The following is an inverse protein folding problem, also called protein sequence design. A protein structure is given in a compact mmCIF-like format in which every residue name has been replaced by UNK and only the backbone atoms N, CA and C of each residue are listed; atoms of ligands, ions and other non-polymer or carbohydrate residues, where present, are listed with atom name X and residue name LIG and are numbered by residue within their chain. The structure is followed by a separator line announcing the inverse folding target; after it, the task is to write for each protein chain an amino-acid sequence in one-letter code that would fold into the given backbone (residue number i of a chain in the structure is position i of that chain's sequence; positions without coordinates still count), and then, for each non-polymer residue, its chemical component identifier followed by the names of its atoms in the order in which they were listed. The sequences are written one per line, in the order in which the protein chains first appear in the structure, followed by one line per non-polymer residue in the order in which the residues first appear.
data_IF_538654342973
#
_entry.id   IF_538654342973
#
_cell.length_a   1.000
_cell.length_b   1.000
_cell.length_c   1.000
_cell.angle_alpha   90.00
_cell.angle_beta   90.00
_cell.angle_gamma   90.00
#
_symmetry.space_group_name_H-M   'P 1'
#
loop_
_entity.id
_entity.type
_entity.pdbx_description
1 polymer ?
#
# COMPACT_ATOMS: atom_id res chain seq x y z
N UNK A 1 27.59 -24.87 -11.30
CA UNK A 1 27.44 -23.30 -11.21
C UNK A 1 26.78 -22.41 -10.64
N UNK A 2 25.53 -23.03 -11.33
CA UNK A 2 24.30 -22.32 -11.03
C UNK A 2 23.35 -22.33 -9.91
N UNK A 3 23.83 -23.93 -9.19
CA UNK A 3 23.35 -24.46 -7.63
C UNK A 3 24.11 -23.37 -6.64
N UNK A 4 25.32 -23.27 -6.43
CA UNK A 4 26.24 -22.35 -6.09
C UNK A 4 25.60 -20.67 -5.91
N UNK A 5 25.47 -20.19 -6.84
CA UNK A 5 24.68 -18.72 -7.27
C UNK A 5 23.57 -18.69 -6.30
N UNK A 6 22.88 -19.92 -6.82
CA UNK A 6 21.27 -19.52 -5.77
C UNK A 6 21.58 -20.19 -4.36
N UNK A 7 22.05 -20.79 -3.97
CA UNK A 7 22.64 -20.81 -2.10
C UNK A 7 23.40 -19.31 -1.52
N UNK A 8 24.46 -18.94 -2.75
CA UNK A 8 25.05 -17.56 -1.83
C UNK A 8 24.05 -16.89 -1.85
N UNK A 9 23.26 -16.57 -2.83
CA UNK A 9 21.93 -15.23 -2.91
C UNK A 9 21.00 -15.48 -1.93
N UNK A 10 20.33 -16.87 -1.50
CA UNK A 10 18.96 -16.72 -0.25
C UNK A 10 20.04 -16.38 1.04
N UNK A 11 21.54 -16.69 1.16
CA UNK A 11 22.08 -16.56 2.07
C UNK A 11 22.40 -14.80 2.75
N UNK A 12 22.20 -14.20 0.95
CA UNK A 12 22.61 -12.81 1.50
C UNK A 12 21.40 -12.39 1.48
N UNK A 13 20.23 -13.12 1.21
CA UNK A 13 18.94 -12.16 1.47
C UNK A 13 18.66 -12.18 2.98
N UNK A 14 18.82 -13.25 3.78
CA UNK A 14 18.72 -13.62 4.88
C UNK A 14 19.72 -12.77 6.13
N UNK A 15 20.64 -12.42 5.52
CA UNK A 15 22.28 -11.33 6.14
C UNK A 15 20.69 -10.08 5.90
N UNK A 16 20.61 -9.63 4.95
CA UNK A 16 20.24 -8.47 4.84
C UNK A 16 18.63 -7.95 5.87
N UNK A 17 18.04 -9.06 5.59
CA UNK A 17 16.59 -8.97 6.95
C UNK A 17 17.21 -8.89 8.08
N UNK A 18 18.16 -9.91 8.58
CA UNK A 18 18.73 -9.28 10.35
C UNK A 18 19.19 -8.02 10.33
N UNK A 19 19.99 -7.50 8.88
CA UNK A 19 20.92 -6.44 9.55
C UNK A 19 19.96 -4.79 9.73
N UNK A 20 18.73 -5.39 9.26
CA UNK A 20 17.36 -4.37 8.97
C UNK A 20 16.45 -4.45 10.53
N UNK A 21 16.64 -5.90 10.87
CA UNK A 21 15.77 -5.86 11.95
C UNK A 21 16.66 -5.94 13.38
N UNK A 22 17.79 -6.02 13.34
CA UNK A 22 18.54 -5.76 14.66
C UNK A 22 19.07 -4.68 15.06
N UNK A 23 18.65 -3.52 14.11
CA UNK A 23 19.29 -2.00 14.88
C UNK A 23 18.42 -1.77 16.37
N UNK A 24 19.39 -1.40 16.65
CA UNK A 24 19.45 -0.37 17.86
C UNK A 24 18.16 0.18 18.17
N UNK A 25 17.31 0.72 17.28
CA UNK A 25 15.82 1.62 17.31
C UNK A 25 15.34 0.22 17.69
N UNK A 26 15.00 -0.86 17.05
CA UNK A 26 14.26 -1.78 17.70
C UNK A 26 15.04 -2.62 18.66
N UNK A 27 15.44 -3.01 19.11
CA UNK A 27 16.09 -3.56 20.45
C UNK A 27 15.32 -2.89 21.15
N UNK A 28 14.47 -3.59 22.26
CA UNK A 28 13.68 -3.73 23.43
C UNK A 28 14.66 -3.23 24.44
N UNK A 29 15.14 -1.81 24.58
CA UNK A 29 15.58 -1.12 25.67
C UNK A 29 15.02 -1.25 26.98
N UNK A 30 15.44 -2.34 27.81
CA UNK A 30 15.11 -1.91 29.07
C UNK A 30 14.46 -0.93 30.10
N UNK A 31 14.80 0.07 29.09
CA UNK A 31 14.45 1.64 30.03
C UNK A 31 13.37 2.22 28.89
N UNK A 32 12.49 1.35 28.27
CA UNK A 32 10.67 2.45 27.81
C UNK A 32 10.56 3.12 28.74
N UNK A 33 10.99 4.67 28.52
CA UNK A 33 10.50 5.53 29.64
C UNK A 33 9.30 5.63 29.39
N UNK A 34 8.53 5.68 30.47
CA UNK A 34 6.79 5.47 30.14
C UNK A 34 6.43 7.31 29.59
N UNK A 35 6.01 7.22 28.69
CA UNK A 35 5.87 8.86 28.02
C UNK A 35 4.54 9.42 28.95
N UNK A 36 5.92 10.38 29.89
CA UNK A 36 5.26 11.52 30.65
C UNK A 36 4.48 12.27 29.02
N UNK A 37 3.69 12.81 29.50
CA UNK A 37 2.70 13.81 28.69
C UNK A 37 3.11 14.73 29.78
N UNK A 38 4.30 15.15 28.89
CA UNK A 38 4.71 16.79 29.01
C UNK A 38 3.86 17.93 28.46
N UNK A 39 2.95 18.72 29.49
CA UNK A 39 1.95 19.47 28.38
C UNK A 39 2.86 20.40 27.58
N UNK A 40 2.17 20.34 26.34
CA UNK A 40 3.16 20.54 25.03
C UNK A 40 2.39 22.26 25.43
N UNK A 41 3.62 23.15 26.17
CA UNK A 41 3.55 24.35 26.17
C UNK A 41 4.07 24.82 24.44
N UNK A 42 3.92 24.38 23.55
CA UNK A 42 4.07 24.47 22.37
C UNK A 42 3.30 25.92 22.17
N UNK A 43 3.89 27.27 22.51
CA UNK A 43 3.50 28.29 21.63
C UNK A 43 2.16 28.45 20.64
N UNK A 44 1.15 29.02 20.53
CA UNK A 44 0.47 29.20 20.08
C UNK A 44 0.25 29.03 18.19
N UNK A 45 0.49 28.45 17.23
CA UNK A 45 1.02 28.40 16.06
C UNK A 45 0.27 30.31 15.61
N UNK A 46 1.68 30.84 15.68
CA UNK A 46 1.36 32.79 15.10
C UNK A 46 1.42 32.72 13.39
N UNK A 47 0.41 33.15 13.15
CA UNK A 47 -0.02 33.15 11.80
C UNK A 47 0.24 34.22 11.05
N UNK A 48 1.18 34.44 9.81
CA UNK A 48 1.00 35.62 9.52
C UNK A 48 0.22 36.57 8.68
N UNK A 49 0.24 37.68 9.57
CA UNK A 49 -1.25 38.83 9.10
C UNK A 49 -1.24 39.13 7.26
N UNK A 50 -0.88 38.33 6.72
CA UNK A 50 -0.87 38.82 5.25
C UNK A 50 -1.80 37.42 4.84
N UNK A 51 -1.89 36.01 5.47
CA UNK A 51 -2.42 34.96 4.81
C UNK A 51 -4.04 35.25 4.49
N UNK A 52 -4.59 36.65 5.39
CA UNK A 52 -6.15 36.72 5.53
C UNK A 52 -6.14 37.95 4.60
N UNK A 53 -5.91 38.87 3.72
CA UNK A 53 -6.04 39.95 2.64
C UNK A 53 -5.87 39.25 1.57
N UNK A 54 -7.38 38.78 1.02
CA UNK A 54 -7.50 38.85 -0.49
C UNK A 54 -7.79 40.00 -0.93
N UNK A 55 -6.57 40.35 -1.92
CA UNK A 55 -6.28 41.28 -3.10
C UNK A 55 -7.63 42.11 -3.85
N UNK A 56 -8.37 43.45 -3.59
CA UNK A 56 -9.30 43.60 -4.17
C UNK A 56 -9.65 45.03 -3.92
N UNK A 57 -8.66 46.42 -4.49
CA UNK A 57 -9.04 47.84 -4.15
C UNK A 57 -8.46 48.21 -5.69
N UNK A 58 -9.70 48.70 -6.03
CA UNK A 58 -9.40 49.97 -7.65
C UNK A 58 -10.69 50.50 -7.57
N UNK A 59 -11.14 51.45 -7.51
CA UNK A 59 -10.31 53.02 -7.00
C UNK A 59 -11.03 54.10 -6.82
N UNK A 60 -11.23 54.82 -5.77
CA UNK A 60 -12.23 56.11 -5.87
C UNK A 60 -10.64 57.15 -5.80
N UNK A 61 -11.37 58.62 -6.83
CA UNK A 61 -10.47 59.12 -7.12
C UNK A 61 -11.31 60.67 -6.94
N UNK A 62 -10.66 61.28 -6.22
CA UNK A 62 -10.70 62.66 -5.81
C UNK A 62 -9.53 63.73 -4.85
N UNK A 63 -9.03 64.00 -5.37
CA UNK A 63 -8.60 65.47 -5.12
C UNK A 63 -7.50 66.37 -6.02
N UNK A 64 -7.75 67.45 -6.67
CA UNK A 64 -6.97 68.75 -6.89
C UNK A 64 -6.88 69.64 -6.01
N UNK A 65 -5.57 69.77 -5.60
CA UNK A 65 -5.06 71.82 -4.84
C UNK A 65 -4.15 71.61 -5.26
N UNK A 66 -3.43 72.44 -6.07
CA UNK A 66 -3.09 73.47 -6.16
C UNK A 66 -1.55 74.13 -5.90
N UNK A 67 -0.54 74.68 -6.02
CA UNK A 67 -0.03 76.23 -5.64
C UNK A 67 1.05 76.30 -6.60
N UNK A 68 1.57 77.10 -7.32
CA UNK A 68 2.35 77.65 -7.87
C UNK A 68 3.56 78.47 -6.64
N UNK A 69 4.74 78.75 -7.60
CA UNK A 69 5.46 79.98 -7.33
C UNK A 69 6.71 79.99 -6.30
N UNK A 70 8.01 79.84 -6.32
CA UNK A 70 8.58 81.80 -6.33
C UNK A 70 10.23 81.23 -7.53
N UNK A 71 10.30 82.73 -8.32
CA UNK A 71 11.23 82.74 -9.01
C UNK A 71 12.38 83.93 -8.14
N UNK A 72 13.47 83.92 -7.77
CA UNK A 72 13.97 84.66 -7.19
C UNK A 72 15.93 84.29 -7.06
N UNK A 73 16.55 85.13 -8.04
CA UNK A 73 18.05 85.17 -7.84
C UNK A 73 18.76 84.33 -8.28
N UNK A 74 19.80 84.90 -9.28
CA UNK A 74 21.13 84.36 -9.44
C UNK A 74 22.01 85.81 -9.05
N UNK A 75 22.88 85.70 -9.11
CA UNK A 75 24.53 84.38 -9.57
C UNK A 75 25.75 83.87 -8.42
N UNK A 76 25.13 82.78 -7.49
CA UNK A 76 26.13 82.44 -7.63
C UNK A 76 26.28 80.67 -7.81
N UNK A 77 25.53 80.55 -8.79
CA UNK A 77 24.84 79.21 -9.25
C UNK A 77 25.77 78.01 -10.30
N UNK A 78 26.95 79.33 -10.90
CA UNK A 78 27.59 78.47 -11.88
C UNK A 78 28.45 77.43 -10.94
N UNK A 79 29.49 77.82 -10.26
CA UNK A 79 30.28 77.48 -9.63
C UNK A 79 29.93 75.71 -8.38
N UNK A 80 28.28 75.93 -7.73
CA UNK A 80 27.56 74.83 -7.10
C UNK A 80 27.09 73.83 -8.17
N UNK A 81 26.54 74.63 -9.65
CA UNK A 81 26.21 73.70 -10.30
C UNK A 81 27.37 72.64 -10.91
N UNK A 82 28.59 73.17 -11.21
CA UNK A 82 29.56 72.69 -11.53
C UNK A 82 30.08 71.24 -10.57
N UNK A 83 29.98 72.51 -9.13
CA UNK A 83 30.62 71.24 -7.85
C UNK A 83 29.43 69.76 -8.15
N UNK A 84 27.86 70.29 -7.92
CA UNK A 84 27.14 69.36 -8.38
C UNK A 84 27.14 68.28 -9.68
N UNK A 85 27.28 68.63 -10.75
CA UNK A 85 27.63 68.21 -11.75
C UNK A 85 28.67 66.81 -11.60
N UNK A 86 29.62 67.74 -11.17
CA UNK A 86 31.02 66.63 -10.71
C UNK A 86 30.81 65.90 -10.02
N UNK A 87 29.52 66.19 -8.67
CA UNK A 87 29.39 65.25 -8.01
C UNK A 87 28.46 64.01 -8.24
N UNK A 88 27.31 64.23 -9.07
CA UNK A 88 26.61 63.24 -9.80
C UNK A 88 27.39 62.56 -10.80
N UNK A 89 28.14 62.88 -11.40
CA UNK A 89 29.25 62.06 -12.17
C UNK A 89 29.91 61.19 -11.40
N UNK A 90 30.53 61.84 -10.35
CA UNK A 90 31.23 60.60 -9.49
C UNK A 90 30.79 60.46 -8.97
N UNK A 91 29.35 59.96 -8.58
CA UNK A 91 28.22 58.65 -7.83
C UNK A 91 27.99 57.94 -9.02
N UNK A 92 27.40 58.06 -10.35
CA UNK A 92 27.11 57.40 -11.42
C UNK A 92 28.67 56.41 -11.72
N UNK A 93 29.54 57.10 -12.01
CA UNK A 93 31.09 56.05 -12.05
C UNK A 93 31.48 55.13 -10.90
N UNK A 94 30.53 55.52 -9.31
CA UNK A 94 30.67 54.60 -7.86
C UNK A 94 29.60 53.60 -8.41
N UNK A 95 28.54 54.28 -9.04
CA UNK A 95 27.45 53.03 -9.21
C UNK A 95 27.97 52.22 -10.22
N UNK A 96 28.21 52.62 -11.03
CA UNK A 96 28.96 51.58 -12.67
C UNK A 96 29.82 50.18 -11.93
N UNK A 97 30.93 50.75 -11.25
CA UNK A 97 32.21 49.78 -10.90
C UNK A 97 31.86 48.77 -9.53
N UNK A 98 30.69 49.39 -9.13
CA UNK A 98 30.66 48.38 -7.74
C UNK A 98 29.57 47.33 -8.56
N UNK A 99 28.56 47.73 -9.59
CA UNK A 99 27.55 46.90 -10.19
C UNK A 99 27.97 45.61 -10.93
N UNK A 100 29.41 46.38 -11.97
CA UNK A 100 29.83 45.63 -12.90
C UNK A 100 30.91 43.85 -12.06
N UNK A 101 31.24 44.36 -10.90
CA UNK A 101 31.84 42.98 -10.22
C UNK A 101 30.46 42.59 -9.75
N UNK A 102 29.68 43.23 -9.20
CA UNK A 102 28.72 42.23 -8.35
C UNK A 102 28.08 41.52 -8.94
N UNK A 103 27.77 41.65 -10.39
CA UNK A 103 26.95 41.55 -11.57
C UNK A 103 28.20 40.44 -12.32
N UNK A 104 29.02 40.17 -12.47
CA UNK A 104 30.33 39.29 -12.96
C UNK A 104 29.77 37.78 -11.91
N UNK A 105 30.15 38.47 -10.46
CA UNK A 105 29.66 36.98 -9.85
C UNK A 105 28.37 37.01 -9.49
N UNK A 106 27.96 37.57 -9.95
CA UNK A 106 26.29 37.09 -9.94
C UNK A 106 26.33 36.14 -11.16
N UNK A 107 26.95 36.27 -12.51
CA UNK A 107 27.12 35.52 -13.40
C UNK A 107 27.84 34.33 -13.42
N UNK A 108 28.73 34.38 -12.42
CA UNK A 108 29.48 33.13 -11.92
C UNK A 108 28.67 32.38 -11.41
N UNK A 109 28.18 33.01 -10.25
CA UNK A 109 27.37 31.86 -9.09
C UNK A 109 25.85 31.42 -10.16
N UNK A 110 25.83 32.06 -10.72
CA UNK A 110 24.59 31.71 -11.89
C UNK A 110 25.27 30.18 -12.48
N UNK A 111 26.04 30.43 -13.28
CA UNK A 111 26.77 29.49 -13.97
C UNK A 111 27.21 28.16 -13.20
N UNK A 112 27.77 28.32 -12.02
CA UNK A 112 28.20 27.37 -11.35
C UNK A 112 26.63 26.38 -10.58
N UNK A 113 25.37 27.77 -10.02
CA UNK A 113 24.60 26.82 -9.93
C UNK A 113 23.42 26.12 -10.89
N UNK A 114 23.83 27.22 -12.40
CA UNK A 114 23.52 25.64 -13.61
C UNK A 114 23.78 24.44 -14.11
N UNK A 115 25.08 24.47 -13.77
CA UNK A 115 25.99 23.25 -13.55
C UNK A 115 25.38 22.04 -12.61
N UNK A 116 25.54 22.83 -11.21
CA UNK A 116 24.42 21.54 -10.44
C UNK A 116 23.41 21.09 -10.65
N UNK A 117 22.83 22.09 -10.98
CA UNK A 117 21.16 22.06 -11.21
C UNK A 117 21.11 20.69 -12.42
N UNK A 118 21.65 21.22 -13.22
CA UNK A 118 22.10 20.57 -14.40
C UNK A 118 22.31 18.95 -14.20
N UNK A 119 23.17 18.45 -13.01
CA UNK A 119 23.68 17.07 -12.85
C UNK A 119 22.84 16.76 -11.80
N UNK A 120 21.96 17.49 -11.11
CA UNK A 120 20.95 17.00 -10.31
C UNK A 120 19.47 16.63 -11.14
N UNK A 121 19.37 17.29 -12.22
CA UNK A 121 18.23 17.22 -12.93
C UNK A 121 18.33 15.85 -13.73
N UNK A 122 19.84 15.20 -14.25
CA UNK A 122 20.28 14.48 -15.30
C UNK A 122 20.35 13.23 -13.57
N UNK A 123 20.48 13.39 -12.68
CA UNK A 123 20.25 12.09 -11.83
C UNK A 123 19.10 12.09 -11.26
N UNK A 124 17.83 13.18 -11.30
CA UNK A 124 16.55 12.51 -11.49
C UNK A 124 15.86 11.93 -12.47
N UNK A 125 16.44 12.39 -13.76
CA UNK A 125 15.76 11.57 -14.67
C UNK A 125 16.55 10.07 -14.72
N UNK A 126 17.79 10.07 -14.52
CA UNK A 126 18.12 8.01 -14.60
C UNK A 126 17.53 7.66 -13.53
N UNK A 127 17.03 8.19 -12.44
CA UNK A 127 16.02 7.35 -11.31
C UNK A 127 14.96 7.44 -11.78
N UNK A 128 14.51 8.38 -12.59
CA UNK A 128 13.01 7.87 -13.75
C UNK A 128 12.51 6.98 -14.65
N UNK A 129 14.03 7.20 -15.39
CA UNK A 129 14.29 5.76 -16.17
C UNK A 129 14.48 4.68 -15.84
N UNK A 130 15.18 3.99 -14.26
CA UNK A 130 15.08 2.75 -13.89
C UNK A 130 14.14 2.58 -13.38
N UNK A 131 13.24 3.82 -12.40
CA UNK A 131 12.04 3.08 -11.96
C UNK A 131 10.91 2.68 -13.39
N UNK A 132 11.40 3.84 -14.32
CA UNK A 132 10.57 3.22 -15.56
C UNK A 132 10.22 1.63 -16.72
N UNK A 133 11.50 1.65 -16.34
CA UNK A 133 12.26 -0.03 -16.32
C UNK A 133 12.03 -1.12 -15.47
N UNK A 134 11.38 -0.59 -14.34
CA UNK A 134 10.79 -1.65 -13.68
C UNK A 134 9.80 -2.63 -14.17
N UNK A 135 9.82 -3.58 -14.71
CA UNK A 135 8.92 -4.42 -15.20
C UNK A 135 8.12 -5.23 -14.33
N UNK A 136 7.48 -4.51 -13.41
CA UNK A 136 5.97 -5.13 -12.47
C UNK A 136 5.57 -6.61 -13.16
N UNK A 137 6.04 -6.95 -13.15
CA UNK A 137 5.46 -8.70 -13.34
C UNK A 137 3.96 -8.95 -12.02
N UNK A 138 2.88 -8.58 -13.07
CA UNK A 138 1.80 -9.30 -12.29
C UNK A 138 1.73 -10.57 -11.78
N UNK A 139 1.80 -10.86 -10.55
CA UNK A 139 2.17 -11.85 -10.00
C UNK A 139 0.48 -12.62 -9.78
N UNK A 140 0.05 -12.35 -11.48
CA UNK A 140 -1.63 -13.03 -11.16
C UNK A 140 -1.29 -14.01 -11.42
N UNK A 141 -1.82 -14.86 -9.79
CA UNK A 141 -1.28 -16.66 -9.95
C UNK A 141 -2.65 -17.01 -10.45
N UNK A 142 -2.33 -17.81 -11.86
CA UNK A 142 -3.62 -17.70 -12.97
C UNK A 142 -3.70 -19.07 -12.42
N UNK A 143 -4.75 -19.53 -12.47
CA UNK A 143 -5.24 -21.06 -12.11
C UNK A 143 -6.72 -21.18 -10.75
N UNK A 144 -7.33 -22.06 -11.11
CA UNK A 144 -8.27 -22.09 -10.08
C UNK A 144 -7.67 -22.20 -8.50
N UNK A 145 -8.90 -21.18 -8.12
CA UNK A 145 -8.13 -20.62 -7.03
C UNK A 145 -9.96 -20.72 -6.05
N UNK A 146 -9.31 -21.14 -4.72
CA UNK A 146 -11.09 -21.55 -3.98
C UNK A 146 -10.71 -20.00 -2.49
N UNK A 147 -11.73 -19.34 -2.54
CA UNK A 147 -11.83 -17.68 -1.76
C UNK A 147 -12.65 -18.59 -0.62
N UNK A 148 -12.53 -18.40 0.82
CA UNK A 148 -13.24 -18.05 1.91
C UNK A 148 -13.73 -16.51 2.48
N UNK A 149 -14.71 -16.48 2.20
CA UNK A 149 -15.00 -15.09 3.12
C UNK A 149 -16.46 -15.73 4.23
N UNK A 150 -15.88 -14.97 4.73
CA UNK A 150 -16.30 -14.96 6.46
C UNK A 150 -17.19 -13.86 6.68
N UNK A 151 -18.51 -14.15 6.93
CA UNK A 151 -19.50 -12.28 7.29
C UNK A 151 -20.36 -12.57 8.38
N UNK A 152 -19.88 -11.77 9.46
CA UNK A 152 -20.76 -11.63 10.53
C UNK A 152 -21.94 -10.59 10.63
N UNK A 153 -23.29 -11.29 11.08
CA UNK A 153 -24.34 -10.52 10.71
C UNK A 153 -24.94 -10.53 12.00
N UNK A 154 -24.72 -9.88 12.74
CA UNK A 154 -25.22 -9.50 14.14
C UNK A 154 -24.26 -11.33 15.04
N UNK A 155 -25.30 -11.74 15.71
CA UNK A 155 -24.55 -13.61 16.15
C UNK A 155 -24.69 -14.67 15.85
N UNK A 156 -25.36 -14.48 14.18
CA UNK A 156 -24.88 -15.44 12.96
C UNK A 156 -23.04 -15.06 12.64
N UNK A 157 -22.67 -16.73 11.60
CA UNK A 157 -21.19 -16.34 11.19
C UNK A 157 -21.77 -17.28 10.23
N UNK A 158 -21.89 -16.36 8.57
CA UNK A 158 -22.27 -16.78 7.81
C UNK A 158 -20.34 -17.17 7.15
N UNK A 159 -20.11 -18.48 6.14
CA UNK A 159 -19.26 -18.25 5.55
C UNK A 159 -19.25 -19.14 4.36
N UNK A 160 -18.81 -18.11 3.33
CA UNK A 160 -19.04 -18.38 1.68
C UNK A 160 -17.94 -19.08 1.37
N UNK A 161 -17.97 -20.05 0.67
CA UNK A 161 -16.47 -20.46 -0.11
C UNK A 161 -16.66 -20.56 -2.04
N UNK A 162 -16.16 -19.58 -2.06
CA UNK A 162 -16.22 -19.69 -3.55
C UNK A 162 -15.10 -20.03 -4.45
N UNK A 163 -15.42 -20.84 -5.47
CA UNK A 163 -14.59 -21.11 -6.55
C UNK A 163 -14.06 -20.10 -7.78
N UNK A 164 -13.35 -19.52 -7.82
CA UNK A 164 -12.57 -18.54 -9.16
C UNK A 164 -11.90 -19.46 -9.84
N UNK A 165 -11.83 -18.69 -11.01
CA UNK A 165 -10.87 -19.46 -12.74
C UNK A 165 -11.25 -20.90 -12.48
N UNK A 166 -12.51 -21.17 -12.36
CA UNK A 166 -12.17 -22.68 -13.25
C UNK A 166 -13.76 -23.56 -13.06
N UNK A 167 -14.13 -24.18 -13.46
CA UNK A 167 -15.33 -25.55 -13.49
C UNK A 167 -15.54 -26.08 -11.96
N UNK A 168 -16.49 -26.35 -11.52
CA UNK A 168 -17.03 -26.61 -9.96
C UNK A 168 -16.33 -27.94 -10.07
N UNK A 169 -15.96 -28.50 -9.02
CA UNK A 169 -15.30 -30.46 -8.91
C UNK A 169 -16.90 -30.92 -9.30
N UNK A 170 -16.86 -32.00 -10.17
CA UNK A 170 -18.07 -32.19 -10.71
C UNK A 170 -18.53 -33.64 -9.42
N UNK A 171 -17.03 -33.86 -8.20
CA UNK A 171 -17.57 -34.73 -7.19
C UNK A 171 -18.73 -33.54 -6.24
N UNK A 172 -19.14 -32.37 -6.34
CA UNK A 172 -19.58 -31.83 -5.39
C UNK A 172 -21.02 -32.14 -6.43
N UNK A 173 -21.27 -31.81 -7.07
CA UNK A 173 -22.62 -31.65 -7.63
C UNK A 173 -23.04 -33.33 -8.49
N UNK A 174 -22.76 -34.39 -7.76
CA UNK A 174 -22.65 -35.99 -8.45
C UNK A 174 -23.44 -36.27 -7.51
N UNK A 175 -23.90 -37.57 -8.31
CA UNK A 175 -25.26 -38.51 -8.05
C UNK A 175 -25.11 -39.41 -7.41
N UNK A 176 -25.45 -39.54 -6.51
CA UNK A 176 -24.98 -40.78 -5.31
C UNK A 176 -25.46 -41.86 -6.29
N UNK A 177 -24.35 -42.52 -6.01
CA UNK A 177 -24.75 -43.92 -6.65
C UNK A 177 -26.29 -45.07 -6.20
N UNK A 178 -26.08 -45.92 -6.98
CA UNK A 178 -27.80 -46.59 -6.54
C UNK A 178 -27.70 -46.83 -5.49
N UNK A 179 -28.83 -47.15 -4.76
CA UNK A 179 -28.48 -47.95 -3.17
C UNK A 179 -28.40 -49.25 -3.41
N UNK A 180 -27.71 -50.02 -2.60
CA UNK A 180 -28.15 -52.33 -3.06
C UNK A 180 -29.19 -52.42 -2.68
N UNK A 181 -29.52 -53.72 -3.41
CA UNK A 181 -30.64 -53.71 -3.69
C UNK A 181 -31.03 -54.67 -1.84
N UNK A 182 -31.61 -54.62 -1.37
CA UNK A 182 -32.04 -54.82 0.32
C UNK A 182 -32.65 -56.78 0.06
N UNK A 183 -31.74 -56.82 0.67
CA UNK A 183 -31.83 -58.49 0.79
C UNK A 183 -32.91 -59.01 1.61
N UNK A 184 -33.12 -59.98 0.79
CA UNK A 184 -35.02 -60.52 1.20
C UNK A 184 -34.65 -61.67 2.37
N UNK A 185 -35.52 -61.78 2.86
CA UNK A 185 -35.74 -63.05 3.94
C UNK A 185 -35.48 -64.21 3.95
N UNK A 186 -35.21 -65.33 4.13
CA UNK A 186 -34.72 -66.65 2.78
C UNK A 186 -36.29 -67.17 3.16
N UNK A 187 -36.85 -66.94 4.67
CA UNK A 187 -38.20 -67.41 4.77
C UNK A 187 -39.03 -66.87 4.65
N UNK A 188 -39.76 -65.43 4.81
CA UNK A 188 -40.86 -64.50 4.54
C UNK A 188 -40.39 -64.04 3.22
N UNK A 189 -39.93 -63.66 2.63
CA UNK A 189 -39.61 -62.79 1.16
C UNK A 189 -39.34 -61.35 1.93
N UNK A 190 -39.83 -61.09 3.13
CA UNK A 190 -39.72 -59.51 3.46
C UNK A 190 -38.41 -58.64 3.54
N UNK A 191 -37.84 -57.27 3.31
CA UNK A 191 -36.72 -57.08 3.20
C UNK A 191 -36.14 -57.52 4.70
N UNK A 192 -34.70 -57.94 4.87
CA UNK A 192 -34.40 -59.03 6.17
C UNK A 192 -33.75 -57.70 6.79
N UNK A 193 -34.20 -57.89 8.39
CA UNK A 193 -33.37 -57.27 9.42
C UNK A 193 -32.25 -57.13 9.83
N UNK A 194 -32.30 -58.62 9.63
CA UNK A 194 -30.69 -59.33 10.45
C UNK A 194 -30.06 -60.43 9.21
N UNK A 195 -29.08 -61.02 9.70
CA UNK A 195 -28.41 -61.99 9.42
C UNK A 195 -27.77 -62.85 10.57
N UNK A 196 -28.00 -64.29 9.96
CA UNK A 196 -27.67 -65.42 11.30
C UNK A 196 -26.12 -66.23 10.58
N UNK A 197 -25.32 -65.47 11.51
CA UNK A 197 -24.18 -66.36 11.18
C UNK A 197 -23.93 -68.07 10.80
N UNK A 198 -24.49 -68.26 11.56
CA UNK A 198 -24.20 -69.87 11.59
C UNK A 198 -25.31 -70.41 10.35
N UNK A 199 -26.40 -70.32 10.10
CA UNK A 199 -27.07 -70.23 8.76
C UNK A 199 -26.77 -69.50 7.41
N UNK A 200 -26.39 -68.64 7.66
CA UNK A 200 -25.67 -68.02 6.19
C UNK A 200 -26.60 -66.96 6.03
N UNK A 201 -28.23 -67.01 6.55
CA UNK A 201 -29.20 -66.70 5.84
C UNK A 201 -29.38 -65.37 6.42
N UNK A 202 -30.11 -64.73 5.48
CA UNK A 202 -30.72 -63.48 6.04
C UNK A 202 -32.83 -63.75 6.47
N UNK A 203 -32.53 -62.76 7.71
CA UNK A 203 -34.31 -62.49 7.96
C UNK A 203 -34.39 -61.50 8.80
N UNK A 204 -36.20 -61.91 8.71
CA UNK A 204 -36.90 -60.51 9.31
C UNK A 204 -37.40 -60.77 11.08
N UNK A 205 -38.03 -61.94 10.78
CA UNK A 205 -38.49 -61.94 11.96
C UNK A 205 -38.11 -63.01 12.90
N UNK A 206 -38.35 -63.11 14.11
CA UNK A 206 -38.17 -64.31 14.91
C UNK A 206 -38.47 -64.98 14.82
N UNK A 207 -39.90 -65.37 14.37
CA UNK A 207 -40.28 -66.36 13.73
C UNK A 207 -39.39 -67.36 12.74
N UNK A 208 -38.97 -66.38 11.68
CA UNK A 208 -38.05 -66.70 10.64
C UNK A 208 -36.71 -67.33 10.79
N UNK A 209 -35.88 -66.59 12.14
CA UNK A 209 -35.08 -67.29 12.87
C UNK A 209 -35.04 -68.64 13.49
N UNK A 210 -36.29 -68.86 14.10
CA UNK A 210 -36.28 -70.17 14.44
C UNK A 210 -36.90 -70.98 13.73
N UNK A 211 -37.54 -71.17 12.56
CA UNK A 211 -37.79 -71.91 11.37
C UNK A 211 -36.40 -72.25 10.48
N UNK A 212 -35.72 -70.87 10.17
CA UNK A 212 -34.29 -71.12 9.65
C UNK A 212 -33.31 -71.79 10.58
N UNK A 213 -32.90 -71.78 12.20
CA UNK A 213 -32.27 -72.91 12.78
C UNK A 213 -33.07 -74.41 13.51
N UNK A 214 -34.49 -74.41 13.45
CA UNK A 214 -34.86 -75.59 13.31
C UNK A 214 -34.77 -76.28 12.33
N UNK A 215 -35.10 -76.24 10.96
CA UNK A 215 -35.06 -76.95 9.83
C UNK A 215 -33.74 -77.59 9.50
N UNK A 216 -32.71 -76.82 10.15
CA UNK A 216 -31.58 -77.44 9.54
C UNK A 216 -30.93 -79.08 10.75
N UNK A 217 -31.72 -79.08 12.12
CA UNK A 217 -31.84 -80.05 12.94
C UNK A 217 -32.21 -81.55 12.37
N UNK A 218 -33.48 -81.00 11.15
CA UNK A 218 -34.05 -82.29 10.53
C UNK A 218 -34.05 -82.49 9.48
N UNK A 219 -32.56 -82.63 8.59
CA UNK A 219 -32.04 -83.60 7.70
C UNK A 219 -31.05 -85.17 8.07
N UNK A 220 -31.75 -85.88 8.17
CA UNK A 220 -30.80 -87.10 8.48
C UNK A 220 -30.54 -87.51 6.72
N UNK A 221 -29.19 -87.45 6.84
CA UNK A 221 -28.85 -87.46 5.42
C UNK A 221 -29.38 -89.01 5.37
N UNK A 222 -30.06 -89.40 3.88
CA UNK A 222 -30.85 -90.34 2.90
C UNK A 222 -29.67 -90.41 2.20
N UNK A 223 -29.44 -91.59 2.01
CA UNK A 223 -28.00 -92.29 0.50
C UNK A 223 -27.21 -92.04 0.28
#
# INVERSE_FOLDING_TARGET
MASLIAQEEDEREDDADKEFYEQDFWADAEEDAEYAMEADDEGADSFDSDFGDSSESDGDDGEEEEKAARKAAKPKKRSAQEKRRQAIELAERRKGEGRGQAGRRGVELAAQTEIINRASLEQMLRVEEEKRKVVVRDRRTSGPRVVTKSTREGDSVRTYVTFTDGPLPPAIDDVAPDYPPQVKCAVTGQPARYFDPASRSPYATLEAFRTLRGERRVRPSAS
#
